data_IF_561099298853
#
_entry.id   IF_561099298853
#
_cell.length_a   1.000
_cell.length_b   1.000
_cell.length_c   1.000
_cell.angle_alpha   90.00
_cell.angle_beta   90.00
_cell.angle_gamma   90.00
#
_symmetry.space_group_name_H-M   'P 1'
#
loop_
_entity.id
_entity.type
_entity.pdbx_description
1 polymer ?
#
# COMPACT_ATOMS: atom_id res chain seq x y z
N UNK A 1 5.89 8.76 -8.60
CA UNK A 1 5.44 7.79 -8.75
C UNK A 1 4.30 8.09 -9.83
N UNK A 2 3.80 6.63 -10.46
CA UNK A 2 3.10 6.66 -11.76
C UNK A 2 1.76 6.10 -11.32
N UNK A 3 0.58 6.48 -12.16
CA UNK A 3 -0.67 6.07 -11.31
C UNK A 3 -1.66 5.14 -13.00
N UNK A 4 -1.38 3.78 -12.79
CA UNK A 4 -2.70 3.30 -13.74
C UNK A 4 -4.26 2.89 -13.74
N UNK A 5 -5.04 3.34 -14.26
CA UNK A 5 -6.35 3.27 -13.51
C UNK A 5 -7.15 1.88 -14.39
N UNK A 6 -7.40 0.63 -14.22
CA UNK A 6 -8.28 -0.07 -14.66
C UNK A 6 -9.26 -0.19 -13.54
N UNK A 7 -10.43 -0.28 -14.10
CA UNK A 7 -11.57 -1.07 -13.33
C UNK A 7 -12.01 -0.03 -11.87
N UNK A 8 -11.95 0.97 -11.80
CA UNK A 8 -11.45 2.25 -10.45
C UNK A 8 -10.50 1.46 -9.91
N UNK A 9 -9.43 0.97 -10.15
CA UNK A 9 -8.53 0.79 -9.30
C UNK A 9 -7.12 1.44 -9.78
N UNK A 10 -6.23 1.59 -8.92
CA UNK A 10 -5.18 2.50 -9.23
C UNK A 10 -3.59 1.64 -8.78
N UNK A 11 -2.64 1.60 -9.64
CA UNK A 11 -1.42 0.97 -9.52
C UNK A 11 -0.76 2.21 -9.02
N UNK A 12 -0.12 2.19 -8.19
CA UNK A 12 0.61 3.50 -7.51
C UNK A 12 2.27 2.69 -7.24
N UNK A 13 2.92 3.10 -8.24
CA UNK A 13 4.67 2.96 -8.21
C UNK A 13 5.17 3.32 -7.27
N UNK A 14 5.77 3.17 -6.00
CA UNK A 14 6.74 4.40 -5.47
C UNK A 14 8.39 3.88 -5.13
N UNK A 15 8.49 4.92 -5.98
CA UNK A 15 10.13 4.77 -6.33
C UNK A 15 10.98 5.88 -5.35
N UNK A 16 11.87 4.89 -4.63
CA UNK A 16 12.58 5.90 -3.86
C UNK A 16 12.16 7.20 -3.58
N UNK A 17 12.41 7.16 -2.13
CA UNK A 17 12.18 8.60 -1.39
C UNK A 17 13.69 10.03 -1.95
N UNK A 18 13.66 10.39 -3.10
CA UNK A 18 14.75 10.99 -3.42
C UNK A 18 15.10 12.34 -2.18
N UNK A 19 16.82 12.30 -1.88
CA UNK A 19 17.15 13.13 -0.99
C UNK A 19 16.55 13.50 0.02
N UNK A 20 17.23 12.98 1.58
CA UNK A 20 16.65 13.21 2.80
C UNK A 20 16.14 12.53 3.64
N UNK A 21 15.54 11.62 3.10
CA UNK A 21 14.18 10.79 4.05
C UNK A 21 15.04 9.59 4.07
N UNK A 22 16.08 9.42 4.29
CA UNK A 22 17.09 7.85 4.51
C UNK A 22 16.82 7.81 5.69
N UNK A 23 17.30 8.66 6.69
CA UNK A 23 16.66 8.52 8.01
C UNK A 23 15.58 8.11 8.92
N UNK A 24 14.57 8.70 7.45
CA UNK A 24 13.26 8.83 7.90
C UNK A 24 13.00 7.02 7.66
N UNK A 25 13.48 6.43 6.45
CA UNK A 25 12.95 4.89 6.75
C UNK A 25 14.12 4.29 7.68
N UNK A 26 14.64 4.82 7.94
CA UNK A 26 15.12 3.88 9.61
C UNK A 26 14.05 4.49 10.98
N UNK A 27 13.94 5.59 10.72
CA UNK A 27 12.84 5.85 11.70
C UNK A 27 11.68 4.74 12.04
N UNK A 28 11.50 4.80 10.84
CA UNK A 28 10.05 3.41 10.37
C UNK A 28 11.01 2.11 11.05
N UNK A 29 11.60 1.94 10.65
CA UNK A 29 12.15 0.23 10.69
C UNK A 29 12.33 0.55 12.25
N UNK A 30 12.72 1.02 13.51
CA UNK A 30 12.87 0.93 14.60
C UNK A 30 11.40 1.33 15.28
N UNK A 31 10.36 1.52 14.86
CA UNK A 31 8.77 1.68 15.23
C UNK A 31 8.19 0.06 15.62
N UNK A 32 8.77 -0.71 15.05
CA UNK A 32 8.64 -2.18 14.91
C UNK A 32 9.12 -3.15 15.86
N UNK A 33 10.54 -2.63 16.03
CA UNK A 33 10.91 -3.19 17.62
C UNK A 33 10.85 -2.55 19.07
N UNK A 34 9.45 -3.50 19.38
CA UNK A 34 9.27 -2.85 20.90
C UNK A 34 10.92 -2.87 22.02
N UNK A 35 11.41 -2.22 22.05
CA UNK A 35 12.31 -1.98 23.10
C UNK A 35 12.22 -0.85 24.18
N UNK A 36 12.11 -1.36 25.13
CA UNK A 36 11.58 -0.44 26.61
C UNK A 36 12.64 -0.04 27.18
N UNK A 37 13.50 0.62 26.26
CA UNK A 37 14.93 1.12 27.07
C UNK A 37 15.46 2.67 26.80
N UNK A 38 14.96 3.41 27.35
CA UNK A 38 15.47 4.49 28.35
C UNK A 38 16.17 5.85 26.92
N UNK A 39 15.39 6.92 27.15
CA UNK A 39 15.79 8.20 27.30
C UNK A 39 16.90 8.92 26.13
N UNK A 40 16.19 9.89 24.96
CA UNK A 40 17.12 10.52 25.04
C UNK A 40 15.78 12.01 24.07
N UNK A 41 15.86 13.10 23.87
CA UNK A 41 15.12 14.03 23.37
C UNK A 41 15.20 14.39 22.33
N UNK A 42 14.20 13.39 21.47
CA UNK A 42 13.83 14.09 20.00
C UNK A 42 12.85 12.90 19.50
N UNK A 43 12.60 12.28 19.85
CA UNK A 43 11.88 11.09 19.40
C UNK A 43 10.32 11.60 18.80
N UNK A 44 10.14 11.65 17.39
CA UNK A 44 8.98 11.94 16.52
C UNK A 44 8.16 10.55 17.10
N UNK A 45 7.10 11.10 17.05
CA UNK A 45 5.64 10.28 17.61
C UNK A 45 5.60 9.18 16.63
N UNK A 46 5.47 7.99 16.70
CA UNK A 46 4.80 7.35 15.56
C UNK A 46 4.06 7.75 14.65
N UNK A 47 3.05 8.34 15.17
CA UNK A 47 1.98 8.78 14.35
C UNK A 47 2.28 10.24 13.54
N UNK A 48 2.99 10.88 13.93
CA UNK A 48 3.44 11.99 13.11
C UNK A 48 4.30 11.54 11.50
N UNK A 49 5.24 10.76 12.38
CA UNK A 49 6.22 10.13 10.95
C UNK A 49 5.14 9.37 9.63
N UNK A 50 4.01 8.70 10.29
CA UNK A 50 3.14 8.43 9.53
C UNK A 50 1.98 9.07 8.99
N UNK A 51 1.98 10.07 9.59
CA UNK A 51 1.31 11.52 8.76
C UNK A 51 2.07 12.27 7.67
N UNK A 52 3.14 12.25 8.13
CA UNK A 52 4.26 12.84 7.05
C UNK A 52 4.61 11.81 6.05
N UNK A 53 4.35 10.87 6.18
CA UNK A 53 4.68 9.26 4.99
C UNK A 53 3.27 10.07 4.24
N UNK A 54 2.10 9.90 4.65
CA UNK A 54 0.84 10.11 3.84
C UNK A 54 1.11 11.56 3.00
N UNK A 55 1.40 12.46 3.44
CA UNK A 55 1.81 13.70 3.14
C UNK A 55 2.73 13.83 2.00
N UNK A 56 3.65 13.14 1.68
CA UNK A 56 5.01 13.14 0.94
C UNK A 56 4.39 12.11 0.07
N UNK A 57 3.93 11.39 -0.22
CA UNK A 57 3.57 9.55 -0.62
C UNK A 57 1.73 9.90 -1.77
N UNK A 58 1.11 10.08 -0.65
CA UNK A 58 0.18 9.91 -0.87
C UNK A 58 -1.24 11.30 -1.65
N UNK A 59 -0.99 12.06 -0.18
CA UNK A 59 -1.91 13.49 -0.69
C UNK A 59 -1.37 14.49 -2.18
N UNK A 60 -0.22 14.22 -2.61
CA UNK A 60 -0.08 14.78 -4.04
C UNK A 60 -1.09 13.86 -5.13
N UNK A 61 -1.46 12.71 -4.69
CA UNK A 61 -2.30 11.81 -5.62
C UNK A 61 -3.79 11.90 -4.90
N UNK A 62 -3.98 12.39 -4.06
CA UNK A 62 -5.24 11.94 -3.26
C UNK A 62 -6.68 12.57 -4.48
N UNK A 63 -6.54 13.79 -4.74
CA UNK A 63 -7.70 14.60 -5.70
C UNK A 63 -7.77 13.42 -7.13
N UNK A 64 -6.76 13.43 -7.85
CA UNK A 64 -6.20 12.53 -9.15
C UNK A 64 -7.40 11.12 -8.34
N UNK A 65 -6.78 10.85 -7.47
CA UNK A 65 -7.58 9.50 -7.01
C UNK A 65 -9.50 9.40 -6.88
N UNK A 66 -9.70 10.54 -6.15
CA UNK A 66 -10.93 10.52 -5.98
C UNK A 66 -11.71 11.22 -7.37
N UNK A 67 -10.94 12.21 -8.35
CA UNK A 67 -11.42 12.44 -9.67
C UNK A 67 -11.86 11.08 -10.60
N UNK A 68 -11.01 10.04 -10.30
CA UNK A 68 -11.25 9.16 -11.11
C UNK A 68 -12.25 7.86 -10.34
N UNK A 69 -12.83 8.36 -9.54
CA UNK A 69 -13.73 7.21 -8.53
C UNK A 69 -12.84 6.15 -8.45
N UNK A 70 -11.49 6.39 -7.87
CA UNK A 70 -10.54 5.08 -7.48
C UNK A 70 -11.33 4.69 -6.02
N UNK A 71 -11.35 3.08 -5.74
CA UNK A 71 -11.96 2.54 -4.70
C UNK A 71 -10.98 1.90 -4.28
N UNK A 72 -10.16 1.57 -4.92
CA UNK A 72 -8.73 0.11 -4.72
C UNK A 72 -7.91 0.93 -5.34
N UNK A 73 -6.84 0.64 -4.26
CA UNK A 73 -5.27 1.20 -4.39
C UNK A 73 -4.06 -0.62 -4.55
N UNK A 74 -3.58 -0.76 -5.34
CA UNK A 74 -2.65 -1.47 -5.46
C UNK A 74 -1.00 -0.84 -5.42
N UNK A 75 -0.34 -1.05 -3.75
CA UNK A 75 0.67 -0.49 -3.69
C UNK A 75 2.02 -1.48 -4.36
N UNK A 76 2.77 -1.01 -5.14
CA UNK A 76 4.17 -1.42 -5.11
C UNK A 76 5.28 -0.55 -5.09
N UNK A 77 6.15 -1.15 -4.12
CA UNK A 77 7.26 -0.31 -3.18
C UNK A 77 8.41 -1.15 -3.53
N UNK A 78 9.10 -0.18 -3.65
CA UNK A 78 10.36 -0.81 -4.25
C UNK A 78 11.81 -0.38 -3.32
N UNK A 79 12.30 -1.48 -2.74
CA UNK A 79 13.53 -1.49 -2.05
C UNK A 79 13.47 -1.09 -0.58
N UNK A 80 13.56 -0.18 0.40
CA UNK A 80 13.19 -0.09 1.48
C UNK A 80 12.34 0.24 1.57
N UNK A 81 11.60 1.24 1.09
CA UNK A 81 9.94 1.23 1.01
C UNK A 81 9.11 0.02 1.30
N UNK A 82 9.41 -1.30 0.97
CA UNK A 82 8.72 -2.77 1.27
C UNK A 82 8.18 -2.36 2.98
N UNK A 83 9.15 -2.00 3.55
CA UNK A 83 8.98 -1.66 5.27
C UNK A 83 8.31 -0.50 5.67
N UNK A 84 7.46 -0.18 4.72
CA UNK A 84 6.56 1.36 4.80
C UNK A 84 5.22 0.29 5.07
N UNK A 85 4.57 0.54 6.57
CA UNK A 85 3.22 -0.06 6.75
C UNK A 85 2.43 0.61 6.60
N UNK A 86 2.49 0.64 4.60
CA UNK A 86 1.12 1.43 4.01
C UNK A 86 -0.21 1.94 4.24
N UNK A 87 -0.98 0.85 5.03
CA UNK A 87 -2.03 0.71 5.48
C UNK A 87 -2.52 1.25 6.69
N UNK A 88 -1.75 1.49 7.49
CA UNK A 88 -1.10 2.08 9.06
C UNK A 88 -1.45 4.03 8.73
N UNK A 89 -1.10 4.44 7.52
CA UNK A 89 -0.48 5.82 6.73
C UNK A 89 -1.80 6.68 7.49
N UNK A 90 -1.67 7.54 8.04
CA UNK A 90 -2.75 8.20 8.78
C UNK A 90 -2.72 9.81 8.01
N UNK A 91 -3.84 9.90 7.14
CA UNK A 91 -4.54 11.01 6.53
C UNK A 91 -4.88 12.10 7.10
N UNK A 92 -5.84 12.40 8.01
CA UNK A 92 -5.70 12.98 8.85
C UNK A 92 -6.38 12.70 10.46
N UNK A 93 -5.86 13.09 11.57
CA UNK A 93 -6.33 12.52 12.75
C UNK A 93 -7.05 11.69 13.17
N UNK A 94 -6.62 10.29 13.22
CA UNK A 94 -7.62 9.50 14.25
C UNK A 94 -8.63 8.49 12.43
N UNK A 95 -7.89 8.91 11.41
CA UNK A 95 -8.01 8.69 10.10
C UNK A 95 -7.68 8.04 9.25
N UNK A 96 -7.07 6.82 8.96
CA UNK A 96 -5.99 5.70 8.62
C UNK A 96 -6.11 5.72 6.64
N UNK A 97 -5.33 5.32 5.56
CA UNK A 97 -5.40 5.15 4.41
C UNK A 97 -6.44 3.98 4.05
N UNK A 98 -6.19 2.99 4.75
CA UNK A 98 -7.32 2.27 5.10
C UNK A 98 -8.68 2.12 4.75
N UNK A 99 -9.20 3.35 5.71
CA UNK A 99 -10.35 3.23 5.78
C UNK A 99 -10.91 4.28 4.75
N UNK A 100 -10.27 4.80 3.73
CA UNK A 100 -10.72 5.52 2.68
C UNK A 100 -10.86 4.60 1.21
N UNK A 101 -9.25 3.91 1.49
CA UNK A 101 -9.32 2.83 0.01
C UNK A 101 -9.22 1.24 0.59
N UNK A 102 -9.72 -0.01 -0.66
CA UNK A 102 -9.47 -1.44 -0.52
C UNK A 102 -7.74 -0.79 -1.01
N UNK A 103 -6.97 -1.42 0.02
CA UNK A 103 -5.52 -1.66 -0.16
C UNK A 103 -4.52 -2.87 -0.06
N UNK A 104 -4.23 -2.93 -1.41
CA UNK A 104 -3.42 -3.90 -1.34
C UNK A 104 -1.96 -4.02 -1.93
N UNK A 105 -0.80 -4.36 -1.02
CA UNK A 105 0.56 -4.06 -1.36
C UNK A 105 0.88 -5.46 -2.45
N UNK A 106 1.84 -5.28 -3.85
CA UNK A 106 2.33 -6.06 -4.31
C UNK A 106 3.62 -5.83 -5.05
N UNK A 107 3.95 -6.92 -5.31
CA UNK A 107 5.44 -6.72 -5.68
C UNK A 107 5.70 -6.24 -6.75
N UNK A 108 4.56 -6.34 -8.29
CA UNK A 108 4.90 -6.20 -9.77
C UNK A 108 3.43 -6.06 -9.86
N UNK A 109 2.92 -5.37 -11.27
CA UNK A 109 1.81 -5.60 -11.85
C UNK A 109 1.69 -6.87 -12.61
N UNK A 110 3.09 -7.11 -12.97
CA UNK A 110 3.23 -8.15 -14.14
C UNK A 110 2.79 -9.39 -12.78
N UNK A 111 3.48 -9.65 -11.51
CA UNK A 111 3.02 -10.48 -11.04
C UNK A 111 1.39 -10.45 -10.07
N UNK A 112 0.52 -9.37 -10.31
CA UNK A 112 -0.73 -9.39 -10.19
C UNK A 112 -1.47 -9.98 -11.23
N UNK A 113 -1.02 -9.51 -12.42
CA UNK A 113 -1.57 -9.74 -13.84
C UNK A 113 -1.54 -11.68 -13.98
N UNK A 114 -0.24 -11.99 -13.55
CA UNK A 114 -0.21 -13.60 -13.48
C UNK A 114 -0.89 -14.01 -12.10
N UNK A 115 -1.32 -13.51 -10.84
CA UNK A 115 -2.38 -14.18 -10.02
C UNK A 115 -3.51 -14.23 -10.44
N UNK A 116 -4.38 -13.09 -11.21
CA UNK A 116 -5.90 -13.05 -11.87
C UNK A 116 -5.63 -13.99 -12.65
N UNK A 117 -5.06 -14.13 -13.15
CA UNK A 117 -4.92 -15.06 -14.60
C UNK A 117 -4.77 -16.41 -14.00
N UNK A 118 -4.51 -16.89 -13.22
CA UNK A 118 -4.81 -18.28 -12.29
C UNK A 118 -5.69 -18.31 -11.63
N UNK A 119 -6.35 -17.77 -11.25
CA UNK A 119 -7.40 -17.81 -10.08
C UNK A 119 -8.80 -17.59 -11.14
N UNK A 120 -8.83 -16.83 -12.57
CA UNK A 120 -9.49 -17.31 -13.50
C UNK A 120 -9.80 -18.90 -14.16
N UNK A 121 -8.68 -19.53 -13.88
CA UNK A 121 -8.56 -20.72 -14.71
C UNK A 121 -8.97 -21.39 -13.72
N UNK A 122 -8.40 -21.80 -12.90
CA UNK A 122 -8.89 -22.56 -11.21
C UNK A 122 -10.39 -22.87 -11.00
N UNK A 123 -10.60 -21.33 -10.94
CA UNK A 123 -12.27 -20.77 -10.69
C UNK A 123 -13.35 -21.41 -12.29
N UNK A 124 -12.59 -21.49 -13.04
CA UNK A 124 -13.20 -22.15 -13.99
C UNK A 124 -13.06 -23.87 -14.66
N UNK A 125 -11.55 -24.21 -13.96
CA UNK A 125 -12.29 -26.04 -13.56
C UNK A 125 -13.25 -26.43 -12.72
N UNK A 126 -13.28 -25.75 -11.82
CA UNK A 126 -14.59 -26.23 -10.21
C UNK A 126 -15.44 -25.73 -10.83
N UNK A 127 -15.54 -24.76 -11.70
CA UNK A 127 -17.22 -24.64 -12.34
C UNK A 127 -17.57 -25.56 -13.09
N UNK A 128 -16.37 -26.18 -14.17
CA UNK A 128 -16.56 -26.97 -14.97
C UNK A 128 -16.66 -28.36 -14.44
N UNK A 129 -16.26 -28.72 -13.17
CA UNK A 129 -16.50 -29.90 -12.29
C UNK A 129 -17.79 -30.03 -11.36
N UNK A 130 -18.17 -28.92 -11.43
CA UNK A 130 -19.49 -28.92 -10.66
C UNK A 130 -20.85 -29.05 -11.39
N UNK A 131 -20.60 -28.45 -12.83
CA UNK A 131 -21.20 -28.85 -13.93
C UNK A 131 -21.65 -30.53 -14.24
N UNK A 132 -20.34 -31.25 -14.01
CA UNK A 132 -20.80 -33.03 -14.77
C UNK A 132 -21.35 -33.58 -13.10
N UNK A 133 -21.43 -33.03 -11.60
CA UNK A 133 -21.37 -33.75 -11.03
C UNK A 133 -23.04 -33.84 -10.49
N UNK A 134 -23.30 -32.64 -10.89
CA UNK A 134 -25.23 -32.86 -10.92
C UNK A 134 -26.08 -33.74 -12.05
N UNK A 135 -25.92 -35.41 -11.77
CA UNK A 135 -26.49 -35.92 -12.55
C UNK A 135 -26.71 -37.17 -11.80
#
# INVERSE_FOLDING_TARGET
SYVVFPNKTAYIKIINLQNGHENFIKDITYLTVDDDSSSSSDQKHPEKILEELYTILFKPLIDVLKQHNIEKIKIIPEGELQNIPFLSLIVEKGCYLIDIFEISIIPSIEFDQFVLTYEIFDNQQVEKVALFTTT
#
